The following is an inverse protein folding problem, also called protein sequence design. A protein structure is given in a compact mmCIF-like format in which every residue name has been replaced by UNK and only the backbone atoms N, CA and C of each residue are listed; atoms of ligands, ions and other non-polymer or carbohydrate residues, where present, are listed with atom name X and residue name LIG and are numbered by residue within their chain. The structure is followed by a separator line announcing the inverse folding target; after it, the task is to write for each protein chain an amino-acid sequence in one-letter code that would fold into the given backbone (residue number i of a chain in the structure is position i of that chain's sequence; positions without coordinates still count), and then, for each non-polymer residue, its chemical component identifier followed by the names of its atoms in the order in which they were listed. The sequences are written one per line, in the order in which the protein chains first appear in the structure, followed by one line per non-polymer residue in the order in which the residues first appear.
data_IF_024234629710
#
_entry.id   IF_024234629710
#
_cell.length_a   1.000
_cell.length_b   1.000
_cell.length_c   1.000
_cell.angle_alpha   90.00
_cell.angle_beta   90.00
_cell.angle_gamma   90.00
#
_symmetry.space_group_name_H-M   'P 1'
#
loop_
_entity.id
_entity.type
_entity.pdbx_description
1 polymer ?
#
# COMPACT_ATOMS: atom_id res chain seq x y z
N UNK A 1 -38.04 -75.09 -46.22
CA UNK A 1 -39.03 -75.43 -44.98
C UNK A 1 -37.74 -75.61 -43.65
N UNK A 2 -38.29 -74.65 -42.77
CA UNK A 2 -39.17 -73.54 -42.16
C UNK A 2 -38.67 -72.41 -41.50
N UNK A 3 -38.39 -71.26 -41.50
CA UNK A 3 -39.08 -70.25 -41.09
C UNK A 3 -39.82 -70.80 -39.94
N UNK A 4 -39.95 -69.81 -39.04
CA UNK A 4 -39.87 -69.42 -37.54
C UNK A 4 -39.09 -69.42 -36.98
N UNK A 5 -37.66 -68.56 -37.01
CA UNK A 5 -37.09 -67.82 -35.80
C UNK A 5 -37.01 -66.26 -35.87
N UNK A 6 -37.88 -65.44 -37.06
CA UNK A 6 -38.19 -64.25 -36.84
C UNK A 6 -39.01 -63.17 -35.65
N UNK A 7 -39.98 -64.56 -35.17
CA UNK A 7 -41.11 -64.37 -34.18
C UNK A 7 -40.39 -63.99 -32.44
N UNK A 8 -39.05 -64.61 -32.52
CA UNK A 8 -38.83 -64.74 -31.26
C UNK A 8 -37.70 -64.20 -30.60
N UNK A 9 -37.27 -63.05 -31.50
CA UNK A 9 -36.19 -62.40 -31.57
C UNK A 9 -36.43 -61.02 -31.22
N UNK A 10 -37.68 -60.39 -31.49
CA UNK A 10 -38.62 -59.60 -31.39
C UNK A 10 -39.41 -59.36 -29.85
N UNK A 11 -39.47 -60.28 -29.65
CA UNK A 11 -40.30 -60.33 -28.51
C UNK A 11 -39.45 -60.80 -26.84
N UNK A 12 -37.78 -61.04 -27.45
CA UNK A 12 -36.67 -60.83 -26.34
C UNK A 12 -35.98 -59.14 -26.23
N UNK A 13 -36.52 -58.57 -27.53
CA UNK A 13 -36.10 -57.06 -27.52
C UNK A 13 -36.98 -55.98 -26.78
N UNK A 14 -38.27 -56.59 -26.72
CA UNK A 14 -39.36 -56.04 -25.88
C UNK A 14 -39.48 -55.93 -24.53
N UNK A 15 -38.87 -57.12 -24.14
CA UNK A 15 -39.40 -57.03 -21.90
C UNK A 15 -37.54 -56.14 -22.17
N UNK A 16 -36.62 -56.11 -22.66
CA UNK A 16 -35.27 -54.83 -21.94
C UNK A 16 -35.41 -53.72 -22.46
N UNK A 17 -36.49 -53.15 -23.01
CA UNK A 17 -37.26 -51.83 -23.28
C UNK A 17 -38.06 -50.98 -22.05
N UNK A 18 -38.81 -52.33 -21.11
CA UNK A 18 -39.60 -51.34 -20.29
C UNK A 18 -39.35 -51.51 -18.61
N UNK A 19 -38.09 -52.05 -18.47
CA UNK A 19 -38.08 -51.84 -16.93
C UNK A 19 -36.61 -51.19 -16.76
N UNK A 20 -36.34 -50.05 -17.24
CA UNK A 20 -35.03 -49.40 -16.56
C UNK A 20 -35.99 -47.23 -16.59
N UNK A 21 -36.35 -47.33 -16.13
CA UNK A 21 -36.55 -45.85 -15.07
C UNK A 21 -35.34 -45.80 -14.60
N UNK A 22 -34.72 -44.64 -15.50
CA UNK A 22 -33.75 -43.92 -14.32
C UNK A 22 -33.50 -42.30 -15.36
N UNK A 23 -34.31 -41.19 -14.97
CA UNK A 23 -33.41 -40.10 -15.56
C UNK A 23 -33.18 -39.40 -17.30
N UNK A 24 -34.01 -38.29 -17.33
CA UNK A 24 -33.54 -37.65 -18.34
C UNK A 24 -32.18 -38.01 -18.50
N UNK A 25 -31.49 -38.29 -19.76
CA UNK A 25 -29.86 -37.91 -20.11
C UNK A 25 -29.77 -36.68 -19.80
N UNK A 26 -28.85 -36.44 -18.32
CA UNK A 26 -27.88 -35.40 -18.39
C UNK A 26 -27.23 -35.39 -19.89
N UNK A 27 -27.46 -34.17 -20.44
CA UNK A 27 -26.61 -33.74 -21.32
C UNK A 27 -25.29 -33.80 -20.97
N UNK A 28 -24.81 -34.60 -21.52
CA UNK A 28 -23.18 -34.17 -21.50
C UNK A 28 -22.74 -33.14 -22.24
N UNK A 29 -22.98 -32.07 -21.59
CA UNK A 29 -22.01 -30.74 -21.84
C UNK A 29 -20.74 -31.23 -22.51
N UNK A 30 -20.86 -31.27 -23.63
CA UNK A 30 -18.94 -31.27 -24.32
C UNK A 30 -18.37 -31.53 -22.91
N UNK A 31 -17.39 -32.04 -22.40
CA UNK A 31 -16.19 -31.59 -21.39
C UNK A 31 -15.87 -30.54 -21.54
N UNK A 32 -16.33 -29.28 -20.88
CA UNK A 32 -16.06 -27.89 -21.05
C UNK A 32 -14.42 -28.17 -21.49
N UNK A 33 -14.31 -27.67 -23.03
CA UNK A 33 -12.49 -27.92 -23.42
C UNK A 33 -11.64 -26.83 -22.32
N UNK A 34 -10.65 -27.43 -21.46
CA UNK A 34 -9.86 -27.04 -20.75
C UNK A 34 -9.07 -25.50 -21.72
N UNK A 35 -10.63 -24.74 -21.88
CA UNK A 35 -9.97 -23.60 -22.30
C UNK A 35 -8.55 -23.50 -21.46
N UNK A 36 -7.41 -23.03 -21.57
CA UNK A 36 -6.34 -22.35 -21.23
C UNK A 36 -6.93 -20.59 -20.97
N UNK A 37 -6.68 -20.51 -19.56
CA UNK A 37 -7.10 -19.61 -18.73
C UNK A 37 -5.97 -18.55 -19.92
N UNK A 38 -6.16 -18.05 -21.38
CA UNK A 38 -5.56 -17.50 -22.14
C UNK A 38 -4.99 -16.06 -22.01
N UNK A 39 -5.51 -15.92 -20.61
CA UNK A 39 -5.03 -14.50 -19.71
C UNK A 39 -3.97 -14.81 -18.61
N UNK A 40 -3.24 -15.12 -18.64
CA UNK A 40 -1.90 -14.93 -17.54
C UNK A 40 -1.63 -13.69 -16.34
N UNK A 41 -1.87 -13.09 -15.12
CA UNK A 41 -1.71 -12.12 -14.95
C UNK A 41 -0.68 -11.45 -15.22
N UNK A 42 -0.74 -9.72 -15.54
CA UNK A 42 0.20 -9.14 -15.68
C UNK A 42 0.34 -8.20 -14.81
N UNK A 43 1.70 -7.58 -14.54
CA UNK A 43 2.41 -6.81 -13.44
C UNK A 43 2.04 -5.63 -14.10
N UNK A 44 1.67 -4.49 -13.61
CA UNK A 44 1.69 -3.24 -13.87
C UNK A 44 2.79 -2.22 -13.81
N UNK A 45 3.07 -1.50 -14.58
CA UNK A 45 3.96 -0.36 -13.68
C UNK A 45 3.41 0.74 -14.57
N UNK A 46 4.15 2.61 -14.11
CA UNK A 46 4.11 3.40 -14.61
C UNK A 46 4.52 3.67 -15.99
N UNK A 47 5.80 1.97 -16.12
CA UNK A 47 6.49 2.29 -17.86
C UNK A 47 5.95 1.33 -18.80
N UNK A 48 4.65 0.61 -18.08
CA UNK A 48 4.39 -0.63 -19.06
C UNK A 48 4.05 -1.87 -17.77
N UNK A 49 3.46 -2.47 -19.03
CA UNK A 49 2.82 -4.04 -18.10
C UNK A 49 3.69 -5.38 -18.71
N UNK A 50 3.85 -6.40 -17.54
CA UNK A 50 4.67 -7.69 -18.60
C UNK A 50 3.45 -8.29 -17.94
N UNK A 51 3.85 -9.83 -18.80
CA UNK A 51 3.17 -10.66 -18.30
C UNK A 51 3.54 -11.67 -17.12
N UNK A 52 2.85 -11.94 -16.03
CA UNK A 52 3.83 -12.59 -15.17
C UNK A 52 3.95 -14.35 -15.03
N UNK A 53 5.46 -14.87 -15.28
CA UNK A 53 5.61 -16.52 -15.63
C UNK A 53 4.94 -17.36 -14.54
N UNK A 54 4.02 -18.06 -14.43
CA UNK A 54 3.49 -18.97 -13.65
C UNK A 54 4.50 -20.20 -13.34
N UNK A 55 4.94 -20.24 -12.09
CA UNK A 55 5.75 -21.07 -11.04
C UNK A 55 5.25 -22.23 -10.62
N UNK A 56 3.57 -22.41 -10.51
CA UNK A 56 2.95 -23.07 -9.63
C UNK A 56 1.57 -23.11 -9.82
N UNK A 57 0.85 -23.80 -10.35
CA UNK A 57 -0.52 -24.06 -10.62
C UNK A 57 -2.03 -24.11 -9.48
N UNK A 58 -1.04 -25.22 -8.28
CA UNK A 58 -1.86 -25.48 -7.49
C UNK A 58 -1.12 -24.25 -5.81
N UNK A 59 -0.47 -23.64 -6.27
CA UNK A 59 0.72 -23.15 -5.21
C UNK A 59 1.45 -23.93 -5.02
N UNK A 60 2.27 -23.21 -3.76
CA UNK A 60 3.41 -23.90 -3.58
C UNK A 60 3.58 -22.89 -2.03
N UNK A 61 3.44 -24.18 -1.30
CA UNK A 61 4.65 -23.27 -0.44
C UNK A 61 6.00 -22.57 -0.38
N UNK A 62 6.30 -21.64 -0.50
CA UNK A 62 6.90 -20.67 -0.91
C UNK A 62 8.56 -21.56 -0.63
N UNK A 63 9.04 -22.22 0.75
CA UNK A 63 10.37 -23.05 1.19
C UNK A 63 10.18 -23.86 -0.02
N UNK A 64 9.16 -24.91 -0.17
CA UNK A 64 9.20 -26.12 -1.24
C UNK A 64 10.05 -25.68 -2.77
N UNK A 65 9.70 -24.40 -2.85
CA UNK A 65 10.00 -23.87 -4.60
C UNK A 65 11.94 -24.41 -4.52
N UNK A 66 12.53 -24.83 -5.40
CA UNK A 66 13.74 -24.70 -4.97
C UNK A 66 14.71 -23.80 -6.09
N UNK A 67 15.42 -23.50 -5.96
CA UNK A 67 16.48 -22.35 -6.26
C UNK A 67 16.98 -22.62 -7.65
N UNK A 68 16.90 -23.83 -8.14
CA UNK A 68 17.38 -23.86 -10.01
C UNK A 68 15.68 -23.05 -10.24
N UNK A 69 14.59 -23.60 -9.67
CA UNK A 69 13.39 -23.54 -10.76
C UNK A 69 13.26 -21.69 -10.67
N UNK A 70 13.53 -20.74 -9.41
CA UNK A 70 13.14 -19.34 -9.20
C UNK A 70 15.01 -18.89 -10.03
N UNK A 71 16.19 -19.66 -10.18
CA UNK A 71 16.91 -18.78 -11.52
C UNK A 71 16.02 -19.06 -12.70
N UNK A 72 15.81 -20.45 -13.16
CA UNK A 72 15.57 -20.40 -14.36
C UNK A 72 14.09 -19.69 -15.01
N UNK A 73 12.91 -18.86 -13.74
CA UNK A 73 12.27 -18.36 -13.95
C UNK A 73 12.99 -16.77 -14.31
N UNK A 74 14.08 -16.45 -12.95
CA UNK A 74 14.52 -15.30 -13.69
C UNK A 74 15.44 -15.24 -14.95
N UNK A 75 16.20 -16.58 -15.42
CA UNK A 75 16.11 -16.47 -17.02
C UNK A 75 15.50 -15.96 -17.59
N UNK A 76 14.10 -16.96 -17.58
CA UNK A 76 12.88 -16.60 -18.71
C UNK A 76 11.99 -15.24 -18.45
N UNK A 77 11.99 -15.00 -17.52
CA UNK A 77 10.67 -13.79 -17.16
C UNK A 77 10.99 -12.49 -18.10
N UNK A 78 10.11 -12.09 -18.99
CA UNK A 78 10.60 -10.24 -18.91
C UNK A 78 10.92 -9.65 -17.89
N UNK A 79 11.90 -8.66 -18.04
CA UNK A 79 11.65 -7.22 -17.28
C UNK A 79 11.18 -6.03 -17.36
N UNK A 80 10.56 -5.97 -16.54
CA UNK A 80 9.61 -4.47 -16.57
C UNK A 80 10.89 -3.79 -15.57
N UNK A 81 10.86 -2.70 -15.55
CA UNK A 81 11.90 -1.23 -15.72
C UNK A 81 10.90 -0.53 -14.65
N UNK A 82 11.15 -0.25 -13.22
CA UNK A 82 10.46 0.34 -12.11
C UNK A 82 10.93 1.20 -11.67
N UNK A 83 10.13 2.11 -11.15
CA UNK A 83 10.64 3.54 -10.02
C UNK A 83 10.89 3.01 -8.88
N UNK A 84 11.74 3.26 -7.70
CA UNK A 84 11.98 3.04 -6.59
C UNK A 84 10.74 3.63 -6.38
N UNK A 85 10.28 2.97 -4.91
CA UNK A 85 9.20 2.92 -4.16
C UNK A 85 7.70 2.75 -5.16
N UNK A 86 7.60 2.43 -6.13
CA UNK A 86 6.26 3.21 -7.29
C UNK A 86 5.60 1.47 -6.53
N UNK A 87 4.02 1.90 -6.53
CA UNK A 87 3.02 1.10 -6.37
C UNK A 87 3.02 -0.43 -7.65
N UNK A 88 3.26 -1.39 -7.50
CA UNK A 88 2.85 -2.23 -8.72
C UNK A 88 1.62 -2.85 -8.63
N UNK A 89 0.90 -2.95 -9.80
CA UNK A 89 -0.54 -3.81 -9.66
C UNK A 89 -0.62 -4.97 -9.90
N UNK A 90 -1.12 -6.02 -10.04
CA UNK A 90 -1.29 -7.08 -10.60
C UNK A 90 -2.83 -7.06 -10.79
N UNK A 91 -2.53 -7.49 -12.09
CA UNK A 91 -4.13 -7.69 -13.31
C UNK A 91 -4.25 -8.98 -13.15
N UNK A 92 -5.44 -9.71 -12.55
CA UNK A 92 -6.04 -10.60 -12.68
C UNK A 92 -7.22 -11.01 -13.65
N UNK A 93 -7.22 -12.20 -14.38
CA UNK A 93 -8.39 -12.27 -14.91
C UNK A 93 -9.67 -12.56 -13.87
N UNK A 94 -9.47 -13.33 -12.93
CA UNK A 94 -10.12 -13.46 -11.70
C UNK A 94 -9.47 -12.71 -10.63
N UNK A 95 -10.35 -12.21 -9.59
CA UNK A 95 -9.44 -11.23 -8.46
C UNK A 95 -9.46 -11.87 -7.53
N UNK A 96 -8.22 -12.60 -7.27
CA UNK A 96 -8.06 -13.47 -5.84
C UNK A 96 -8.44 -12.25 -4.42
N UNK A 97 -8.71 -13.93 -3.32
CA UNK A 97 -9.00 -12.91 -1.75
C UNK A 97 -7.87 -12.89 -1.21
N UNK A 98 -6.63 -13.12 -1.57
CA UNK A 98 -5.53 -12.49 -0.53
C UNK A 98 -4.19 -12.97 -1.97
N UNK A 99 -3.07 -12.02 -1.80
CA UNK A 99 -1.90 -12.03 -2.48
C UNK A 99 -1.07 -11.64 -1.66
N UNK A 100 -0.06 -12.36 -1.83
CA UNK A 100 1.32 -12.13 -1.06
C UNK A 100 2.13 -12.13 -1.70
N UNK A 101 3.48 -10.71 -1.62
CA UNK A 101 4.47 -10.85 -2.31
C UNK A 101 5.77 -11.52 -1.42
N UNK A 102 6.85 -11.88 -2.21
CA UNK A 102 8.39 -12.19 -1.99
C UNK A 102 9.47 -11.97 -2.68
N UNK A 103 10.20 -11.35 -2.05
CA UNK A 103 11.61 -11.29 -3.19
C UNK A 103 12.69 -12.38 -2.78
N UNK A 104 13.13 -12.43 -4.19
CA UNK A 104 13.89 -13.42 -4.97
C UNK A 104 15.15 -12.29 -5.17
N UNK A 105 16.68 -12.80 -4.56
CA UNK A 105 17.70 -12.04 -5.22
C UNK A 105 18.71 -13.33 -5.67
N UNK A 106 19.33 -13.34 -6.20
CA UNK A 106 20.06 -14.64 -6.75
C UNK A 106 20.97 -14.53 -5.58
N UNK A 107 21.68 -13.79 -5.47
CA UNK A 107 23.08 -13.77 -4.19
C UNK A 107 22.27 -14.46 -2.96
N UNK A 108 21.25 -14.01 -2.34
CA UNK A 108 20.99 -13.64 -1.42
C UNK A 108 19.66 -15.28 -1.12
N UNK A 109 19.55 -15.50 -2.05
CA UNK A 109 18.41 -16.17 -2.02
C UNK A 109 17.29 -15.75 -1.96
N UNK A 110 15.60 -16.46 -1.30
CA UNK A 110 14.30 -16.36 -1.38
C UNK A 110 14.63 -15.24 0.38
N UNK A 111 13.87 -13.80 0.32
CA UNK A 111 14.03 -13.26 1.26
C UNK A 111 12.33 -13.33 2.42
N UNK A 112 12.45 -14.67 2.79
CA UNK A 112 11.09 -15.00 3.41
C UNK A 112 10.69 -13.70 4.69
N UNK A 113 11.48 -12.82 5.35
CA UNK A 113 11.09 -11.86 6.43
C UNK A 113 10.20 -10.58 5.58
N UNK A 114 10.46 -10.65 4.11
CA UNK A 114 9.55 -9.76 3.39
C UNK A 114 8.10 -10.33 3.10
N UNK A 115 7.17 -10.12 3.87
CA UNK A 115 5.96 -11.27 3.05
C UNK A 115 5.16 -9.93 3.19
N UNK A 116 4.79 -9.33 1.95
CA UNK A 116 3.86 -8.48 1.73
C UNK A 116 2.55 -8.76 1.30
N UNK A 117 1.41 -8.50 2.39
CA UNK A 117 0.02 -8.78 2.12
C UNK A 117 -1.26 -8.14 1.62
N UNK A 118 -1.33 -7.27 0.16
CA UNK A 118 -1.88 -6.34 -0.13
C UNK A 118 -1.82 -6.45 -1.58
N UNK A 119 -2.62 -5.87 -2.03
CA UNK A 119 -2.99 -5.94 -3.97
C UNK A 119 -1.44 -4.85 -4.30
N UNK A 120 -1.20 -4.84 -3.43
CA UNK A 120 -0.18 -3.36 -4.37
C UNK A 120 1.47 -4.00 -3.33
N UNK A 121 2.30 -4.02 -4.72
CA UNK A 121 3.68 -4.22 -3.90
C UNK A 121 4.25 -3.00 -4.22
N UNK A 122 4.81 -2.83 -3.32
CA UNK A 122 5.87 -1.25 -2.69
C UNK A 122 7.60 -1.75 -3.47
N UNK A 123 7.81 -1.36 -4.26
CA UNK A 123 8.98 -1.07 -4.98
C UNK A 123 10.04 -0.73 -3.64
N UNK A 124 10.95 -1.61 -3.18
CA UNK A 124 12.16 -0.94 -2.29
C UNK A 124 12.88 0.12 -3.35
N UNK A 125 13.79 0.46 -2.07
CA UNK A 125 14.68 2.20 -2.50
C UNK A 125 15.78 1.19 -3.35
N UNK A 126 16.53 0.42 -3.02
CA UNK A 126 17.61 -0.10 -3.46
C UNK A 126 17.43 -0.75 -5.14
N UNK A 127 18.58 0.23 -6.26
CA UNK A 127 18.44 -0.27 -7.42
C UNK A 127 18.62 -1.76 -7.71
N UNK A 128 18.58 -1.90 -9.03
CA UNK A 128 19.03 -3.27 -9.64
C UNK A 128 18.01 -4.19 -9.75
N UNK A 129 18.19 -5.40 -10.38
CA UNK A 129 17.18 -6.59 -10.76
C UNK A 129 16.86 -7.24 -9.51
N UNK A 130 15.62 -7.16 -9.64
CA UNK A 130 14.94 -8.33 -8.33
C UNK A 130 14.09 -9.39 -9.21
N UNK A 131 13.77 -10.44 -8.30
CA UNK A 131 12.88 -11.60 -8.48
C UNK A 131 11.51 -11.25 -8.01
N UNK A 132 10.17 -11.50 -8.20
CA UNK A 132 9.08 -11.70 -7.37
C UNK A 132 8.40 -12.39 -7.60
N UNK A 133 8.17 -12.73 -6.01
CA UNK A 133 7.22 -14.53 -6.26
C UNK A 133 5.62 -14.07 -5.56
N UNK A 134 4.79 -14.59 -6.48
CA UNK A 134 3.73 -13.72 -6.08
C UNK A 134 3.03 -14.89 -6.09
N UNK A 135 2.34 -15.16 -4.91
CA UNK A 135 0.96 -15.85 -4.26
C UNK A 135 -0.23 -15.38 -4.25
N UNK A 136 -1.36 -16.11 -5.11
CA UNK A 136 -2.72 -15.56 -5.10
C UNK A 136 -3.52 -16.67 -4.58
N UNK A 137 -4.49 -16.48 -4.31
CA UNK A 137 -5.40 -17.37 -3.54
C UNK A 137 -6.95 -17.11 -3.52
N UNK A 138 -7.80 -17.84 -4.03
CA UNK A 138 -8.85 -17.72 -4.62
C UNK A 138 -10.35 -17.78 -3.44
N UNK A 139 -11.10 -16.84 -3.29
CA UNK A 139 -12.37 -17.45 -1.92
C UNK A 139 -12.86 -19.07 -2.34
N UNK A 140 -13.45 -19.60 -3.58
CA UNK A 140 -13.78 -20.64 -3.73
C UNK A 140 -12.72 -21.80 -3.62
N UNK A 141 -11.52 -21.61 -3.60
CA UNK A 141 -10.39 -22.55 -3.29
C UNK A 141 -9.68 -22.43 -4.69
N UNK A 142 -8.04 -22.66 -4.71
CA UNK A 142 -7.19 -22.48 -5.81
C UNK A 142 -6.26 -21.67 -5.07
N UNK A 143 -5.06 -22.00 -5.48
CA UNK A 143 -3.70 -21.15 -4.85
C UNK A 143 -2.92 -20.92 -6.70
N UNK A 144 -2.10 -20.49 -6.84
CA UNK A 144 -1.35 -19.80 -7.76
C UNK A 144 -0.14 -19.39 -7.32
N UNK A 145 0.95 -19.62 -8.01
CA UNK A 145 2.53 -18.88 -7.51
C UNK A 145 3.12 -18.95 -9.09
N UNK A 146 3.30 -17.01 -9.16
CA UNK A 146 4.27 -16.45 -10.23
C UNK A 146 5.10 -16.57 -9.96
N UNK A 147 5.76 -15.50 -10.95
CA UNK A 147 6.89 -14.99 -10.95
C UNK A 147 7.58 -13.94 -11.84
N UNK A 148 7.67 -12.76 -11.03
CA UNK A 148 7.84 -11.65 -12.10
C UNK A 148 9.78 -10.96 -11.85
N UNK A 149 10.52 -10.71 -12.96
CA UNK A 149 10.95 -9.81 -12.74
C UNK A 149 11.28 -8.53 -13.17
N UNK A 150 11.82 -7.69 -11.95
CA UNK A 150 11.60 -6.14 -12.27
C UNK A 150 12.99 -6.14 -12.23
N UNK A 151 13.44 -4.69 -12.88
CA UNK A 151 14.51 -3.34 -12.62
C UNK A 151 14.62 -2.48 -12.04
N UNK A 152 14.97 -1.95 -10.90
CA UNK A 152 14.52 -0.92 -10.06
C UNK A 152 15.60 -0.06 -10.77
N UNK A 153 15.28 1.06 -11.25
CA UNK A 153 16.13 2.14 -11.92
C UNK A 153 17.14 2.76 -10.56
N UNK A 154 18.50 3.06 -11.27
CA UNK A 154 18.85 3.89 -10.16
C UNK A 154 18.91 5.83 -10.84
N UNK A 155 17.95 6.66 -9.90
CA UNK A 155 17.51 7.52 -9.67
C UNK A 155 18.27 9.08 -9.54
N UNK A 156 18.83 8.24 -8.17
CA UNK A 156 19.32 8.99 -7.18
C UNK A 156 20.60 8.72 -6.73
N UNK A 157 21.43 9.25 -6.66
CA UNK A 157 22.65 8.72 -5.94
C UNK A 157 22.73 8.32 -4.35
N UNK A 158 21.81 8.61 -3.76
CA UNK A 158 21.78 8.94 -2.25
C UNK A 158 20.26 7.19 -2.00
N UNK A 159 20.18 6.99 -2.87
CA UNK A 159 18.85 6.10 -2.78
C UNK A 159 18.75 5.26 -2.56
N UNK A 160 19.76 4.47 -2.49
CA UNK A 160 20.22 3.14 -1.62
C UNK A 160 20.12 3.31 0.14
N UNK A 161 20.62 4.71 0.51
CA UNK A 161 20.58 5.28 2.16
C UNK A 161 18.99 5.79 2.53
N UNK A 162 18.29 5.01 1.56
CA UNK A 162 16.95 6.01 2.26
C UNK A 162 16.59 4.34 2.60
N UNK A 163 15.59 4.68 3.65
CA UNK A 163 15.15 3.41 4.25
C UNK A 163 14.12 2.74 3.47
N UNK A 164 13.99 1.04 3.45
CA UNK A 164 13.02 0.43 2.37
C UNK A 164 11.82 0.47 2.96
N UNK A 165 11.38 0.85 3.66
CA UNK A 165 10.04 1.10 4.51
C UNK A 165 9.77 2.72 4.16
N UNK A 166 8.62 2.54 3.67
CA UNK A 166 7.70 4.16 2.96
C UNK A 166 7.39 4.64 4.37
N UNK A 167 7.27 4.01 5.64
CA UNK A 167 6.53 5.02 7.17
C UNK A 167 7.83 5.26 7.56
N UNK A 168 9.11 4.82 7.67
CA UNK A 168 10.57 5.52 7.85
C UNK A 168 11.12 6.38 7.32
N UNK A 169 11.23 7.69 8.46
CA UNK A 169 11.98 9.11 7.45
C UNK A 169 13.58 8.33 7.65
N UNK A 170 14.34 8.81 6.96
CA UNK A 170 15.82 8.89 6.53
C UNK A 170 16.07 10.12 6.73
N UNK A 171 16.97 10.15 7.68
CA UNK A 171 17.91 11.00 7.93
C UNK A 171 19.56 10.80 7.59
N UNK A 172 19.77 12.09 6.57
CA UNK A 172 21.48 11.58 5.96
C UNK A 172 22.37 12.49 6.15
N UNK A 173 23.21 12.42 7.13
CA UNK A 173 24.24 13.20 7.55
C UNK A 173 25.66 13.34 6.57
N UNK A 174 25.86 14.33 6.15
CA UNK A 174 27.36 14.31 5.27
C UNK A 174 28.59 15.45 6.27
N UNK A 175 29.60 14.50 6.31
CA UNK A 175 30.59 15.66 7.26
C UNK A 175 31.96 14.78 6.62
N UNK A 176 33.07 16.07 7.15
CA UNK A 176 34.58 16.01 6.52
C UNK A 176 35.19 14.80 7.80
N UNK A 177 34.73 14.73 9.12
CA UNK A 177 34.97 14.08 10.15
C UNK A 177 34.00 13.40 10.86
N UNK A 178 34.65 12.45 11.44
CA UNK A 178 33.81 10.88 12.17
C UNK A 178 33.46 12.08 13.71
N UNK A 179 34.45 13.14 13.93
CA UNK A 179 33.55 13.76 14.75
C UNK A 179 32.15 14.52 14.93
N UNK A 180 30.97 14.03 14.53
CA UNK A 180 30.03 14.83 14.43
C UNK A 180 29.11 15.08 15.24
N UNK A 181 28.58 15.64 15.34
CA UNK A 181 27.31 15.79 16.88
C UNK A 181 26.28 14.66 16.50
N UNK A 182 26.23 13.93 17.77
CA UNK A 182 25.81 12.56 17.91
C UNK A 182 23.71 12.53 17.25
N UNK A 183 23.63 12.77 16.27
CA UNK A 183 22.28 12.50 15.93
C UNK A 183 21.61 11.66 17.19
N UNK A 184 20.17 12.22 17.44
CA UNK A 184 19.64 11.05 18.40
C UNK A 184 18.83 9.86 17.99
N UNK A 185 19.06 9.14 18.77
CA UNK A 185 18.40 7.89 17.60
C UNK A 185 17.09 7.34 17.58
N UNK A 186 16.00 7.51 16.96
CA UNK A 186 14.43 7.46 16.62
C UNK A 186 14.47 6.99 17.95
N UNK A 187 13.26 7.80 18.60
CA UNK A 187 12.32 7.75 19.53
C UNK A 187 11.22 6.65 19.07
N UNK A 188 10.99 5.23 19.02
CA UNK A 188 9.81 4.61 18.57
C UNK A 188 10.42 4.17 16.85
N UNK A 189 11.44 4.63 16.44
CA UNK A 189 11.77 4.25 15.26
C UNK A 189 11.38 4.33 14.04
N UNK A 190 10.65 5.79 14.26
CA UNK A 190 9.93 6.55 13.18
C UNK A 190 10.52 7.25 12.04
N UNK A 191 12.38 7.54 12.30
CA UNK A 191 13.24 7.55 11.51
C UNK A 191 15.04 6.91 11.85
N UNK A 192 15.25 6.40 10.25
CA UNK A 192 16.74 6.30 11.03
C UNK A 192 17.34 6.91 10.26
N UNK A 193 19.16 6.85 10.89
CA UNK A 193 19.87 8.06 10.60
C UNK A 193 21.26 7.22 9.95
N UNK A 194 21.58 7.66 8.64
CA UNK A 194 22.98 7.17 7.96
C UNK A 194 23.97 8.51 7.87
N UNK A 195 24.88 8.03 8.46
CA UNK A 195 26.43 9.34 8.07
C UNK A 195 27.25 8.78 6.76
N UNK A 196 27.50 9.45 6.46
CA UNK A 196 28.68 9.67 5.47
C UNK A 196 30.22 10.75 5.87
N UNK A 197 31.01 10.12 5.63
CA UNK A 197 31.92 10.53 5.80
C UNK A 197 33.07 10.52 4.77
N UNK A 198 33.51 12.26 4.20
CA UNK A 198 34.52 12.04 3.12
C UNK A 198 34.90 13.62 2.57
N UNK A 199 35.91 13.96 1.81
CA UNK A 199 36.17 15.61 1.48
C UNK A 199 35.17 16.00 0.71
N UNK A 200 34.84 17.41 0.73
CA UNK A 200 33.70 18.39 0.29
C UNK A 200 34.13 17.64 -0.97
N UNK A 201 35.09 17.93 -1.88
CA UNK A 201 35.21 17.58 -3.45
C UNK A 201 34.73 16.22 -3.67
N UNK A 202 35.00 15.10 -2.98
CA UNK A 202 34.50 13.60 -2.57
C UNK A 202 32.82 13.85 -3.02
N UNK A 203 32.15 13.85 -1.60
CA UNK A 203 31.19 13.82 -1.55
C UNK A 203 30.01 14.27 -2.73
N UNK A 204 30.32 16.19 -2.91
CA UNK A 204 29.61 16.55 -4.23
C UNK A 204 29.92 15.69 -5.09
N UNK A 205 31.23 14.66 -5.82
CA UNK A 205 31.04 13.77 -7.18
C UNK A 205 30.29 12.43 -6.77
N UNK A 206 30.18 12.14 -5.39
CA UNK A 206 29.44 11.03 -5.26
C UNK A 206 28.19 11.20 -4.98
N UNK A 207 27.62 12.39 -4.91
CA UNK A 207 26.23 12.55 -4.47
C UNK A 207 25.92 13.83 -5.39
N UNK A 208 26.16 13.95 -6.60
CA UNK A 208 25.80 15.37 -7.53
C UNK A 208 24.44 15.97 -7.81
N UNK A 209 23.17 14.98 -7.12
CA UNK A 209 21.73 15.55 -7.26
C UNK A 209 21.78 15.86 -5.44
N UNK A 210 22.13 16.02 -4.70
CA UNK A 210 22.11 16.72 -3.32
C UNK A 210 22.46 18.27 -3.72
N UNK A 211 23.45 18.50 -4.56
CA UNK A 211 23.94 19.80 -4.73
C UNK A 211 24.70 20.00 -3.08
N UNK A 212 25.39 19.66 -2.83
CA UNK A 212 26.41 19.29 -1.09
C UNK A 212 27.04 20.78 -1.37
N UNK A 213 26.51 22.27 -0.84
CA UNK A 213 27.76 23.69 -1.06
C UNK A 213 28.44 23.52 0.01
N UNK A 214 28.26 23.17 1.18
CA UNK A 214 29.36 23.00 2.40
C UNK A 214 28.91 21.85 3.54
N UNK A 215 29.64 21.19 3.98
CA UNK A 215 29.53 20.63 4.69
C UNK A 215 29.62 20.91 6.37
N UNK A 216 29.16 20.65 7.86
CA UNK A 216 28.02 19.46 6.91
C UNK A 216 26.80 19.59 6.78
N UNK A 217 25.90 19.26 6.18
CA UNK A 217 24.63 19.04 5.46
C UNK A 217 23.90 17.76 5.97
N UNK A 218 22.86 18.13 5.84
CA UNK A 218 21.52 17.20 6.77
C UNK A 218 20.62 17.27 5.72
N UNK A 219 19.95 15.67 5.68
CA UNK A 219 19.15 15.62 4.25
C UNK A 219 18.15 14.51 5.60
N UNK A 220 16.82 14.80 5.24
CA UNK A 220 15.67 14.25 5.70
C UNK A 220 14.60 13.65 4.40
N UNK A 221 14.34 12.88 4.31
CA UNK A 221 14.22 11.91 3.21
C UNK A 221 12.27 11.09 4.08
N UNK A 222 11.78 11.36 3.44
CA UNK A 222 10.57 9.96 3.07
C UNK A 222 10.36 9.49 1.84
N UNK A 223 10.37 8.06 1.70
CA UNK A 223 10.97 7.47 0.19
C UNK A 223 11.30 8.36 -0.59
N UNK A 224 10.85 9.11 -2.03
CA UNK A 224 11.83 9.79 -2.87
C UNK A 224 12.23 10.91 -2.29
N UNK A 225 11.10 11.54 -1.55
CA UNK A 225 11.12 12.95 -1.09
C UNK A 225 11.76 13.38 -0.03
N UNK A 226 12.50 14.50 -0.32
CA UNK A 226 13.42 15.72 0.38
C UNK A 226 12.81 16.63 1.23
N UNK A 227 12.62 16.08 2.20
CA UNK A 227 11.16 17.18 3.31
C UNK A 227 12.15 18.50 3.79
N UNK A 228 13.11 18.03 3.88
CA UNK A 228 14.34 18.96 4.87
C UNK A 228 15.93 18.66 4.36
N UNK A 229 16.41 20.26 4.26
CA UNK A 229 17.44 20.39 4.25
C UNK A 229 18.23 21.39 5.20
N UNK A 230 19.24 21.08 5.74
CA UNK A 230 19.95 22.11 6.16
C UNK A 230 21.70 21.94 6.77
N UNK A 231 22.39 23.34 7.16
CA UNK A 231 23.33 22.55 7.11
C UNK A 231 24.15 23.30 8.47
N UNK A 232 23.06 23.13 9.73
CA UNK A 232 22.57 23.53 10.73
C UNK A 232 21.96 22.47 11.80
N UNK A 233 23.07 21.83 12.19
CA UNK A 233 22.48 20.56 13.42
C UNK A 233 21.53 20.88 14.56
N UNK A 234 21.49 22.37 14.94
CA UNK A 234 20.02 22.60 15.85
C UNK A 234 18.94 22.85 15.14
N UNK A 235 19.20 23.33 13.91
CA UNK A 235 17.91 23.12 12.80
C UNK A 235 17.25 21.70 12.60
N UNK A 236 18.30 20.77 12.35
CA UNK A 236 18.05 18.98 12.40
C UNK A 236 17.53 18.99 13.38
N UNK A 237 17.70 19.06 14.55
CA UNK A 237 17.29 18.74 15.99
C UNK A 237 16.03 19.30 16.41
N UNK A 238 15.96 20.05 15.62
CA UNK A 238 14.65 21.17 16.29
C UNK A 238 13.42 20.17 15.44
N UNK A 239 14.00 20.01 13.50
CA UNK A 239 13.15 19.33 13.23
C UNK A 239 12.80 18.13 13.49
N UNK A 240 13.80 17.18 14.18
CA UNK A 240 13.12 15.65 13.83
C UNK A 240 12.13 15.84 15.53
N UNK A 241 12.55 16.34 16.58
CA UNK A 241 11.79 16.81 17.89
C UNK A 241 10.55 17.73 17.90
N UNK A 242 10.71 18.63 16.87
CA UNK A 242 9.68 19.66 17.02
C UNK A 242 8.03 18.93 17.33
N UNK A 243 7.58 19.36 18.20
CA UNK A 243 6.49 19.03 18.28
C UNK A 243 5.21 20.04 17.55
N UNK A 244 4.51 20.43 16.28
CA UNK A 244 4.00 21.05 16.20
C UNK A 244 2.34 21.07 16.76
N UNK A 245 1.33 22.38 16.87
CA UNK A 245 0.10 22.27 17.38
C UNK A 245 -0.28 23.30 16.23
N UNK A 246 -1.38 22.73 15.48
CA UNK A 246 -2.25 23.54 14.90
C UNK A 246 -3.07 23.60 15.15
N UNK A 247 -4.24 24.66 15.31
CA UNK A 247 -5.22 24.93 15.94
C UNK A 247 -6.12 25.41 14.78
N UNK A 248 -7.63 24.75 13.70
CA UNK A 248 -8.19 25.27 12.61
C UNK A 248 -9.49 25.73 13.33
N UNK A 249 -10.02 26.26 12.94
CA UNK A 249 -11.55 27.06 13.54
C UNK A 249 -12.56 26.64 12.00
N UNK A 250 -13.75 26.43 12.39
CA UNK A 250 -14.88 26.89 11.17
C UNK A 250 -16.06 26.75 11.90
N UNK A 251 -16.75 27.56 11.12
CA UNK A 251 -18.10 27.75 11.67
C UNK A 251 -19.08 27.19 10.23
N UNK A 252 -20.46 26.82 10.31
CA UNK A 252 -21.30 27.20 9.89
C UNK A 252 -22.82 27.30 9.49
N UNK A 253 -23.86 27.27 9.41
CA UNK A 253 -25.31 27.60 10.13
C UNK A 253 -25.60 26.98 11.33
N UNK A 254 -25.03 25.47 11.13
CA UNK A 254 -25.68 24.85 11.85
C UNK A 254 -24.61 24.54 13.47
N UNK A 255 -23.63 24.39 12.88
CA UNK A 255 -22.11 23.66 13.48
C UNK A 255 -20.92 25.04 13.63
N UNK A 256 -20.51 24.49 14.81
CA UNK A 256 -18.55 25.08 15.04
C UNK A 256 -17.86 24.15 15.51
N UNK A 257 -16.47 24.24 14.47
CA UNK A 257 -15.67 23.14 14.79
C UNK A 257 -14.31 23.72 15.39
N UNK A 258 -13.89 23.14 15.99
CA UNK A 258 -12.09 23.14 16.77
C UNK A 258 -11.43 21.77 16.09
N UNK A 259 -10.95 21.98 15.18
CA UNK A 259 -9.32 20.85 15.17
C UNK A 259 -8.49 21.34 15.62
N UNK A 260 -7.94 20.51 16.75
CA UNK A 260 -6.75 20.89 17.22
C UNK A 260 -5.62 19.47 16.80
N UNK A 261 -4.60 19.76 15.82
CA UNK A 261 -3.91 18.83 15.42
C UNK A 261 -2.31 19.23 16.06
N UNK A 262 -2.33 17.77 16.78
CA UNK A 262 -0.94 17.67 17.37
C UNK A 262 0.22 16.61 16.87
N UNK A 263 1.33 17.16 16.32
CA UNK A 263 1.80 16.11 15.49
C UNK A 263 3.14 16.32 15.05
N UNK A 264 3.94 15.34 15.12
CA UNK A 264 5.76 15.39 15.41
C UNK A 264 5.76 14.69 14.14
N UNK A 265 7.21 14.10 13.15
CA UNK A 265 7.62 13.99 12.64
C UNK A 265 7.25 12.39 12.43
N UNK A 266 6.66 12.05 11.76
CA UNK A 266 6.02 10.52 11.20
C UNK A 266 5.02 10.71 11.49
N UNK A 267 4.64 11.06 13.03
CA UNK A 267 3.22 10.67 13.68
C UNK A 267 2.44 12.01 14.52
N UNK A 268 1.15 11.96 14.59
CA UNK A 268 0.27 12.81 14.87
C UNK A 268 -0.89 12.49 15.64
N UNK A 269 -1.58 12.93 16.15
CA UNK A 269 -3.34 13.09 16.33
C UNK A 269 -4.20 14.37 16.01
N UNK A 270 -5.05 14.26 15.93
CA UNK A 270 -5.92 15.28 15.85
C UNK A 270 -7.36 14.80 16.96
N UNK A 271 -7.96 16.21 17.61
CA UNK A 271 -8.60 16.10 18.20
C UNK A 271 -9.77 16.80 17.69
N UNK A 272 -10.93 16.79 17.41
CA UNK A 272 -12.01 17.31 16.50
C UNK A 272 -12.65 17.33 17.88
N UNK A 273 -13.37 19.07 17.85
CA UNK A 273 -14.52 19.45 19.00
C UNK A 273 -15.25 20.07 17.95
N UNK A 274 -16.09 19.10 18.57
CA UNK A 274 -17.75 19.72 17.57
C UNK A 274 -19.25 20.04 18.30
N UNK A 275 -19.43 21.45 18.05
CA UNK A 275 -20.52 22.06 18.96
C UNK A 275 -21.85 22.54 18.02
N UNK A 276 -23.17 22.02 18.39
CA UNK A 276 -24.09 22.15 17.63
C UNK A 276 -24.98 23.63 17.73
N UNK A 277 -25.10 24.36 17.03
CA UNK A 277 -25.05 25.63 17.27
C UNK A 277 -27.19 25.64 17.55
N UNK A 278 -28.27 24.65 16.98
CA UNK A 278 -29.17 25.12 16.55
C UNK A 278 -30.00 24.95 18.23
N UNK A 279 -31.02 24.84 18.18
CA UNK A 279 -32.24 25.33 19.34
C UNK A 279 -31.90 23.49 20.53
N UNK A 280 -31.91 24.12 21.44
CA UNK A 280 -31.77 22.97 22.94
C UNK A 280 -33.04 22.09 22.64
N UNK A 281 -33.17 21.18 22.43
CA UNK A 281 -33.82 19.84 22.34
C UNK A 281 -34.04 19.23 21.23
N UNK A 282 -33.68 19.50 19.72
CA UNK A 282 -33.68 18.69 18.82
C UNK A 282 -32.66 17.26 19.16
N UNK A 283 -33.07 16.16 19.43
CA UNK A 283 -32.98 14.43 19.17
C UNK A 283 -32.01 14.69 17.91
N UNK A 284 -31.12 14.56 18.14
CA UNK A 284 -29.97 14.58 16.86
C UNK A 284 -29.65 13.09 16.73
N UNK A 285 -30.12 12.47 15.56
CA UNK A 285 -29.82 10.98 15.63
C UNK A 285 -28.40 10.36 15.07
N UNK A 286 -27.95 9.56 14.96
CA UNK A 286 -26.13 9.58 14.81
C UNK A 286 -26.26 10.10 13.62
N UNK A 287 -24.66 10.85 13.73
CA UNK A 287 -23.92 12.01 12.46
C UNK A 287 -22.90 10.99 11.94
N UNK A 288 -22.68 11.32 10.64
CA UNK A 288 -21.13 11.14 10.27
C UNK A 288 -20.45 12.16 10.23
N UNK A 289 -18.90 11.74 10.06
CA UNK A 289 -17.93 13.34 10.30
C UNK A 289 -16.94 12.89 9.03
N UNK A 290 -16.46 13.70 8.47
CA UNK A 290 -15.13 13.58 7.49
C UNK A 290 -14.20 14.87 7.67
N UNK A 291 -12.90 14.71 7.91
CA UNK A 291 -12.22 15.49 8.14
C UNK A 291 -11.47 15.57 6.39
N UNK A 292 -11.08 16.38 5.68
CA UNK A 292 -10.76 16.34 4.24
C UNK A 292 -9.40 17.26 4.49
N UNK A 293 -8.07 17.16 4.06
CA UNK A 293 -6.95 18.00 3.23
C UNK A 293 -6.54 17.93 1.99
N UNK A 294 -5.96 17.91 1.51
CA UNK A 294 -5.95 18.42 -0.02
C UNK A 294 -5.40 16.66 -0.93
N UNK A 295 -4.64 15.93 0.07
CA UNK A 295 -4.79 14.66 -0.07
C UNK A 295 -4.68 13.67 0.88
N UNK A 296 -5.41 14.23 1.94
CA UNK A 296 -5.90 13.10 2.53
C UNK A 296 -7.73 13.07 3.27
N UNK A 297 -8.19 12.26 3.65
CA UNK A 297 -9.34 12.34 4.20
C UNK A 297 -9.22 11.13 5.42
N UNK A 298 -10.16 11.70 6.37
CA UNK A 298 -10.62 10.86 7.79
C UNK A 298 -12.01 11.03 7.96
N UNK A 299 -12.96 9.45 7.47
CA UNK A 299 -14.16 9.80 8.17
C UNK A 299 -14.26 8.84 9.35
N UNK A 300 -15.41 9.34 10.57
CA UNK A 300 -15.83 9.02 11.15
C UNK A 300 -17.72 8.40 11.26
N UNK A 301 -18.11 7.79 11.57
CA UNK A 301 -19.63 7.69 11.95
C UNK A 301 -19.83 6.70 13.05
N UNK A 302 -21.02 7.14 13.66
CA UNK A 302 -22.51 7.05 14.53
C UNK A 302 -22.04 7.98 15.92
N UNK A 303 -21.47 9.24 15.93
CA UNK A 303 -21.51 9.87 16.42
C UNK A 303 -22.91 10.10 16.97
N UNK A 304 -22.85 11.03 18.99
CA UNK A 304 -24.20 11.33 19.14
C UNK A 304 -23.44 12.61 19.77
N UNK A 305 -24.31 13.52 20.11
CA UNK A 305 -24.26 14.84 21.04
C UNK A 305 -24.62 14.44 22.17
N UNK A 306 -23.75 15.33 23.11
CA UNK A 306 -23.85 14.99 24.55
C UNK A 306 -24.83 15.98 25.09
N UNK A 307 -25.00 15.69 26.56
CA UNK A 307 -26.34 17.10 26.83
C UNK A 307 -26.09 18.07 26.66
N UNK A 308 -24.87 18.76 26.60
CA UNK A 308 -24.64 20.41 26.27
C UNK A 308 -24.44 20.41 24.78
N UNK A 309 -24.87 19.52 23.94
CA UNK A 309 -24.50 19.53 22.33
C UNK A 309 -23.23 19.41 21.63
N UNK A 310 -22.40 18.80 22.74
CA UNK A 310 -21.27 18.39 21.76
C UNK A 310 -20.53 17.33 21.88
N UNK A 311 -19.52 16.94 20.67
CA UNK A 311 -19.19 15.81 20.86
C UNK A 311 -17.31 16.04 20.32
N UNK A 312 -16.77 15.12 21.13
CA UNK A 312 -15.50 15.23 21.07
C UNK A 312 -14.84 13.42 20.27
N UNK A 313 -14.05 13.89 19.31
CA UNK A 313 -13.28 12.55 18.82
C UNK A 313 -12.04 12.87 18.75
N UNK A 314 -11.07 11.99 18.84
CA UNK A 314 -9.70 11.55 18.72
C UNK A 314 -9.24 11.08 17.97
N UNK A 315 -8.32 11.11 16.77
CA UNK A 315 -7.46 10.16 15.77
C UNK A 315 -6.38 10.38 15.64
N UNK A 316 -5.78 9.37 15.38
CA UNK A 316 -4.33 9.01 15.33
C UNK A 316 -4.17 9.07 14.11
N UNK A 317 -3.06 9.85 13.46
CA UNK A 317 -2.26 10.16 11.69
C UNK A 317 -0.94 10.04 11.82
N UNK A 318 -0.70 9.16 10.48
CA UNK A 318 0.35 9.29 10.13
C UNK A 318 1.02 9.94 8.88
N UNK A 319 0.00 10.87 9.04
CA UNK A 319 0.81 11.54 7.44
C UNK A 319 0.70 13.33 8.57
N UNK A 320 1.44 14.18 8.40
CA UNK A 320 1.35 15.69 8.14
C UNK A 320 0.30 16.51 8.05
N UNK A 321 0.04 17.56 8.30
CA UNK A 321 -1.05 18.68 8.03
C UNK A 321 0.14 19.85 7.78
N UNK A 322 -0.37 20.27 6.54
CA UNK A 322 0.46 21.50 6.30
C UNK A 322 0.03 22.88 6.75
N UNK A 323 0.10 23.60 7.09
CA UNK A 323 -0.06 25.07 7.81
C UNK A 323 -0.67 25.81 6.56
N UNK A 324 -0.05 25.68 5.42
CA UNK A 324 -0.50 26.26 4.09
C UNK A 324 -1.78 25.20 3.68
N UNK A 325 -2.31 23.82 3.64
CA UNK A 325 -3.13 23.39 3.17
C UNK A 325 -4.35 24.05 3.58
N UNK A 326 -5.32 23.74 2.82
CA UNK A 326 -6.72 24.06 2.78
C UNK A 326 -7.63 22.32 3.45
N UNK A 327 -8.15 22.52 4.46
CA UNK A 327 -8.79 21.78 5.73
C UNK A 327 -10.35 22.20 5.26
N UNK A 328 -11.05 21.18 4.96
CA UNK A 328 -12.17 21.10 5.14
C UNK A 328 -12.97 20.12 6.34
N UNK A 329 -14.32 20.48 7.19
CA UNK A 329 -14.81 19.74 7.37
C UNK A 329 -16.41 19.11 7.16
N UNK A 330 -16.54 17.80 6.85
CA UNK A 330 -17.85 17.70 6.69
C UNK A 330 -18.52 17.18 7.34
N UNK A 331 -19.91 17.67 7.66
CA UNK A 331 -21.09 16.71 8.88
C UNK A 331 -22.22 16.49 8.06
N UNK A 332 -22.30 15.35 7.96
CA UNK A 332 -24.01 14.31 7.07
C UNK A 332 -24.74 13.88 8.08
N UNK A 333 -25.91 14.65 8.50
CA UNK A 333 -27.01 14.39 9.40
C UNK A 333 -28.22 14.52 9.15
N UNK A 334 -29.23 13.70 9.02
CA UNK A 334 -30.79 13.63 8.68
C UNK A 334 -30.86 13.81 7.33
N UNK A 335 -30.36 13.31 6.29
CA UNK A 335 -30.12 13.64 4.75
C UNK A 335 -29.68 15.01 4.76
N UNK A 336 -28.82 15.56 5.57
CA UNK A 336 -28.87 16.94 5.42
C UNK A 336 -26.98 16.84 5.54
N UNK A 337 -26.07 17.39 4.17
CA UNK A 337 -24.57 17.39 3.85
C UNK A 337 -24.61 19.16 4.46
N UNK A 338 -23.34 19.36 5.56
CA UNK A 338 -22.95 20.41 5.44
C UNK A 338 -21.05 20.30 5.24
N UNK A 339 -20.56 21.28 4.43
CA UNK A 339 -19.45 21.44 4.24
C UNK A 339 -18.43 22.86 5.10
N UNK A 340 -17.37 23.04 5.52
CA UNK A 340 -16.96 23.59 6.84
C UNK A 340 -15.72 23.99 6.57
N UNK A 341 -15.38 24.95 5.99
CA UNK A 341 -14.22 25.75 5.33
C UNK A 341 -13.24 25.49 7.01
N UNK A 342 -12.19 25.42 7.17
CA UNK A 342 -11.38 25.45 8.62
C UNK A 342 -10.31 26.54 8.17
N UNK A 343 -9.67 26.90 9.12
CA UNK A 343 -8.70 28.45 8.98
C UNK A 343 -7.96 28.34 10.22
N UNK A 344 -6.72 28.21 10.26
CA UNK A 344 -5.45 28.49 10.68
C UNK A 344 -5.59 29.24 11.43
N UNK A 345 -5.60 29.14 13.62
CA UNK A 345 -6.05 30.33 14.16
C UNK A 345 -4.89 30.33 15.05
N UNK A 346 -4.13 29.34 15.42
CA UNK A 346 -2.73 29.65 16.10
C UNK A 346 -1.73 28.27 15.78
N UNK A 347 -0.50 28.74 15.82
CA UNK A 347 0.66 28.51 15.45
C UNK A 347 1.37 28.34 17.07
N UNK A 348 1.32 27.02 17.90
CA UNK A 348 2.05 27.43 19.06
C UNK A 348 3.24 26.79 18.73
N UNK A 349 4.56 27.40 18.88
CA UNK A 349 5.82 26.92 18.54
C UNK A 349 6.77 26.45 19.39
#
# INVERSE_FOLDING_TARGET
MKKYILPAVILLISILFINQVTEPPKKETPAASATKPDNLPSIMSNSGSEEVFLLEKEGADLRSISKEKLASAMEQAETISVMPWERLAITYPIYPSKVTFTEYAPEEGMMIDYEQEDDLYIIPAAPGIRGLIITAEWAQGGKATYFAKIDVQSIYSYQEMISPNPEIFSVIAFSETENHPEIPPSIDGIYSVQMVTGSQEELQRDFPDLGLAALPAFFVFQTSDMIFETHKYDQLISFLTKKEVLVYEGESENWKITLTVEQKLGNGSFETQLSYKGKSGDKFGQFETTVNGQSWSAGEGGHQLDENNHVTSINTINWAISKTEKVNYIVKWDGKEETIPLSLKEDHK
#
